data_IF_138993019338
#
_entry.id   IF_138993019338
#
_cell.length_a   1.000
_cell.length_b   1.000
_cell.length_c   1.000
_cell.angle_alpha   90.00
_cell.angle_beta   90.00
_cell.angle_gamma   90.00
#
_symmetry.space_group_name_H-M   'P 1'
#
loop_
_entity.id
_entity.type
_entity.pdbx_description
1 polymer ?
#
# COMPACT_ATOMS: atom_id res chain seq x y z
N UNK A 1 7.79 2.81 -29.22
CA UNK A 1 9.47 2.95 -27.91
C UNK A 1 9.46 1.74 -27.36
N UNK A 2 11.00 1.59 -28.34
CA UNK A 2 11.40 0.10 -27.39
C UNK A 2 12.04 0.40 -26.37
N UNK A 3 12.33 -0.57 -25.41
CA UNK A 3 12.79 -0.49 -24.26
C UNK A 3 14.30 0.14 -23.98
N UNK A 4 15.27 0.19 -25.49
CA UNK A 4 16.66 0.78 -25.54
C UNK A 4 16.46 2.13 -26.63
N UNK A 5 15.11 2.60 -26.73
CA UNK A 5 15.17 4.09 -26.47
C UNK A 5 14.93 5.08 -25.40
N UNK A 6 13.81 4.62 -24.63
CA UNK A 6 14.19 5.06 -22.69
C UNK A 6 15.60 5.33 -22.64
N UNK A 7 16.14 3.64 -22.68
CA UNK A 7 17.70 3.92 -22.24
C UNK A 7 18.34 5.10 -22.55
N UNK A 8 18.13 5.14 -24.35
CA UNK A 8 19.14 5.81 -24.85
C UNK A 8 18.61 7.79 -24.09
N UNK A 9 17.51 7.70 -24.24
CA UNK A 9 16.91 8.73 -23.95
C UNK A 9 17.40 9.32 -22.48
N UNK A 10 17.56 8.63 -21.34
CA UNK A 10 17.86 8.74 -20.06
C UNK A 10 19.40 9.09 -20.06
N UNK A 11 20.27 8.30 -20.97
CA UNK A 11 21.83 8.55 -20.86
C UNK A 11 22.37 10.16 -21.68
N UNK A 12 21.26 10.23 -23.00
CA UNK A 12 21.39 11.81 -23.63
C UNK A 12 20.88 12.88 -22.58
N UNK A 13 20.19 12.75 -21.80
CA UNK A 13 20.01 13.84 -20.75
C UNK A 13 19.80 13.41 -19.57
N UNK A 14 21.30 12.96 -19.06
CA UNK A 14 21.57 12.45 -17.66
C UNK A 14 21.40 13.71 -16.37
N UNK A 15 21.94 15.20 -16.87
CA UNK A 15 21.43 16.01 -16.12
C UNK A 15 19.92 16.24 -15.30
N UNK A 16 18.69 15.88 -16.46
CA UNK A 16 17.23 16.12 -15.95
C UNK A 16 17.50 14.41 -15.20
N UNK A 17 17.34 13.50 -15.06
CA UNK A 17 17.54 11.94 -14.70
C UNK A 17 18.07 12.48 -13.50
N UNK A 18 19.17 13.08 -12.98
CA UNK A 18 20.19 12.52 -12.09
C UNK A 18 19.82 13.36 -10.93
N UNK A 19 18.87 14.63 -10.88
CA UNK A 19 19.05 15.69 -9.86
C UNK A 19 17.64 15.01 -9.58
N UNK A 20 16.58 14.14 -10.55
CA UNK A 20 14.99 14.14 -10.31
C UNK A 20 15.00 12.16 -9.12
N UNK A 21 16.12 11.66 -9.90
CA UNK A 21 16.95 10.67 -8.86
C UNK A 21 17.49 11.02 -7.22
N UNK A 22 18.01 12.26 -7.35
CA UNK A 22 18.45 12.78 -6.14
C UNK A 22 17.68 13.27 -5.30
N UNK A 23 16.14 13.86 -6.00
CA UNK A 23 14.74 14.13 -5.22
C UNK A 23 14.02 13.06 -4.72
N UNK A 24 13.99 12.26 -4.98
CA UNK A 24 13.31 11.03 -5.51
C UNK A 24 13.97 10.19 -4.02
N UNK A 25 15.62 10.10 -4.07
CA UNK A 25 16.28 9.38 -2.82
C UNK A 25 16.60 10.43 -1.80
N UNK A 26 16.39 11.64 -1.47
CA UNK A 26 16.52 12.69 -0.83
C UNK A 26 14.58 12.17 0.19
N UNK A 27 13.52 11.93 -0.81
CA UNK A 27 12.51 12.11 -0.31
C UNK A 27 11.84 10.44 0.23
N UNK A 28 12.38 9.27 -0.43
CA UNK A 28 12.52 8.07 0.06
C UNK A 28 12.72 8.39 1.66
N UNK A 29 14.47 8.86 1.81
CA UNK A 29 14.94 8.41 2.72
C UNK A 29 14.41 9.40 4.40
N UNK A 30 13.89 10.88 3.73
CA UNK A 30 13.46 11.01 4.82
C UNK A 30 12.19 10.21 5.44
N UNK A 31 11.25 9.86 4.78
CA UNK A 31 10.49 9.16 4.24
C UNK A 31 10.61 7.90 5.47
N UNK A 32 11.35 7.08 5.12
CA UNK A 32 12.44 6.06 5.67
C UNK A 32 12.61 6.40 7.35
N UNK A 33 13.47 7.50 7.25
CA UNK A 33 13.79 8.03 9.05
C UNK A 33 12.37 8.48 9.72
N UNK A 34 11.44 9.05 9.09
CA UNK A 34 10.56 10.03 9.91
C UNK A 34 9.64 8.31 10.69
N UNK A 35 10.03 7.49 10.36
CA UNK A 35 9.05 6.18 10.63
C UNK A 35 9.67 5.73 11.92
N UNK A 36 8.88 5.97 13.38
CA UNK A 36 8.91 6.15 14.19
C UNK A 36 9.16 4.11 14.97
N UNK A 37 9.74 3.42 15.60
CA UNK A 37 10.34 2.08 16.06
C UNK A 37 8.83 1.42 16.34
N UNK A 38 8.23 0.92 16.45
CA UNK A 38 6.87 0.30 16.87
C UNK A 38 7.28 -0.98 17.55
N UNK A 39 6.93 -1.27 18.71
CA UNK A 39 6.61 -2.06 19.49
C UNK A 39 6.16 -3.17 19.49
N UNK A 40 6.03 -4.05 19.36
CA UNK A 40 5.16 -5.31 19.43
C UNK A 40 5.20 -6.15 20.91
N UNK A 41 3.82 -6.04 21.42
CA UNK A 41 3.37 -6.94 22.36
C UNK A 41 2.54 -7.76 22.30
N UNK A 42 2.40 -9.28 22.68
CA UNK A 42 1.20 -10.18 22.82
C UNK A 42 0.83 -10.31 24.09
N UNK A 43 -0.37 -11.31 24.40
CA UNK A 43 -0.98 -11.94 25.43
C UNK A 43 -1.94 -12.88 24.81
N UNK A 44 -2.01 -13.66 25.78
CA UNK A 44 -2.70 -15.01 25.20
C UNK A 44 -3.25 -15.42 26.60
N UNK A 45 -4.69 -15.62 26.06
CA UNK A 45 -5.77 -15.84 27.20
C UNK A 45 -6.55 -17.28 26.66
N UNK A 46 -6.59 -18.33 27.75
CA UNK A 46 -7.31 -19.25 27.62
C UNK A 46 -8.93 -19.32 28.51
N UNK A 47 -9.01 -20.67 27.86
CA UNK A 47 -10.61 -20.91 28.99
C UNK A 47 -10.45 -21.64 29.58
N UNK A 48 -10.64 -21.79 30.88
CA UNK A 48 -11.18 -22.68 32.04
C UNK A 48 -13.19 -23.34 32.09
N UNK A 49 -12.71 -24.43 31.35
CA UNK A 49 -14.38 -25.20 32.05
C UNK A 49 -15.01 -24.91 33.31
N UNK A 50 -16.36 -25.09 33.60
CA UNK A 50 -16.96 -25.10 34.84
C UNK A 50 -16.37 -25.86 35.55
N UNK A 51 -16.40 -25.96 36.77
CA UNK A 51 -15.31 -26.99 37.64
C UNK A 51 -16.62 -28.07 37.80
N UNK A 52 -17.67 -27.80 38.22
CA UNK A 52 -18.79 -28.18 37.87
C UNK A 52 -19.97 -28.57 37.43
N UNK A 53 -20.12 -30.17 36.22
CA UNK A 53 -21.00 -30.27 35.33
C UNK A 53 -22.20 -30.91 36.60
N UNK A 54 -23.45 -30.02 36.16
CA UNK A 54 -24.61 -30.96 36.76
C UNK A 54 -25.34 -31.35 35.75
N UNK A 55 -25.53 -32.63 35.50
CA UNK A 55 -26.27 -33.28 34.36
C UNK A 55 -27.52 -33.86 34.57
N UNK A 56 -27.47 -33.92 36.00
CA UNK A 56 -28.73 -34.25 36.96
C UNK A 56 -29.78 -32.91 36.87
N UNK A 57 -31.18 -33.29 36.63
CA UNK A 57 -32.62 -32.09 36.74
C UNK A 57 -32.61 -32.46 38.26
N UNK A 58 -32.79 -31.09 38.67
CA UNK A 58 -32.60 -30.56 40.22
C UNK A 58 -34.36 -30.42 40.32
N UNK A 59 -35.12 -30.92 41.24
CA UNK A 59 -36.17 -30.64 41.46
C UNK A 59 -36.59 -29.57 41.53
N UNK A 60 -35.73 -28.57 41.79
CA UNK A 60 -35.65 -27.12 42.32
C UNK A 60 -35.61 -26.11 41.23
N UNK A 61 -34.91 -26.56 40.40
CA UNK A 61 -34.68 -25.95 38.88
C UNK A 61 -35.53 -26.55 37.55
N UNK A 62 -36.47 -26.77 37.54
CA UNK A 62 -36.73 -26.82 36.12
C UNK A 62 -36.43 -27.74 34.81
N UNK A 63 -35.15 -28.27 34.94
CA UNK A 63 -34.44 -28.63 34.38
C UNK A 63 -32.93 -29.05 34.33
N UNK A 64 -32.29 -29.10 33.55
CA UNK A 64 -30.92 -29.47 33.63
C UNK A 64 -30.39 -28.73 33.36
N UNK A 65 -29.12 -28.24 34.03
CA UNK A 65 -28.59 -26.76 34.05
C UNK A 65 -27.25 -27.03 33.20
N UNK A 66 -27.34 -26.81 32.20
CA UNK A 66 -26.15 -26.48 30.92
C UNK A 66 -25.67 -25.54 30.55
N UNK A 67 -24.52 -25.08 29.47
CA UNK A 67 -23.86 -23.90 29.48
C UNK A 67 -24.32 -24.39 27.79
N UNK A 68 -25.23 -23.87 26.96
CA UNK A 68 -26.06 -24.19 25.79
C UNK A 68 -25.10 -23.46 24.92
N UNK A 69 -23.92 -22.67 25.02
CA UNK A 69 -22.94 -22.09 24.22
C UNK A 69 -21.90 -23.13 24.02
N UNK A 70 -21.11 -23.99 25.50
CA UNK A 70 -20.59 -25.01 25.26
C UNK A 70 -21.06 -26.35 24.44
N UNK A 71 -22.30 -26.52 24.58
CA UNK A 71 -22.99 -27.83 23.76
C UNK A 71 -23.29 -26.86 22.54
N UNK A 72 -23.34 -25.94 22.10
CA UNK A 72 -23.70 -25.93 20.36
C UNK A 72 -22.02 -25.44 19.79
N UNK A 73 -21.23 -25.16 20.58
CA UNK A 73 -20.28 -24.65 19.62
C UNK A 73 -18.95 -24.94 20.56
N UNK A 74 -19.13 -25.26 21.21
CA UNK A 74 -18.06 -25.39 22.51
C UNK A 74 -17.20 -24.45 22.45
N UNK A 75 -16.06 -24.34 23.24
CA UNK A 75 -14.86 -23.19 24.16
C UNK A 75 -14.80 -22.74 22.95
N UNK A 76 -14.58 -22.75 21.64
CA UNK A 76 -13.99 -22.67 20.33
C UNK A 76 -15.09 -21.04 20.30
N UNK A 77 -16.44 -21.65 20.06
CA UNK A 77 -17.51 -20.47 19.79
C UNK A 77 -17.15 -19.22 20.91
N UNK A 78 -17.44 -19.39 22.29
CA UNK A 78 -16.72 -18.69 23.12
C UNK A 78 -15.63 -18.03 23.25
N UNK A 79 -14.66 -18.27 22.84
CA UNK A 79 -13.25 -17.64 22.81
C UNK A 79 -13.25 -16.88 21.84
N UNK A 80 -14.04 -16.92 19.89
CA UNK A 80 -14.29 -16.97 18.96
C UNK A 80 -15.41 -15.05 19.87
N UNK A 81 -16.57 -15.51 20.47
CA UNK A 81 -16.99 -14.52 20.51
C UNK A 81 -16.34 -13.16 21.63
N UNK A 82 -15.59 -13.35 22.77
CA UNK A 82 -14.57 -13.00 23.73
C UNK A 82 -14.05 -12.32 22.74
N UNK A 83 -13.47 -12.88 21.95
CA UNK A 83 -12.36 -12.06 20.34
C UNK A 83 -13.17 -10.80 20.35
N UNK A 84 -14.25 -11.22 19.51
CA UNK A 84 -15.34 -10.23 18.61
C UNK A 84 -15.36 -9.22 19.79
N UNK A 85 -16.07 -9.84 20.67
CA UNK A 85 -16.67 -8.83 21.89
C UNK A 85 -15.49 -7.74 22.67
N UNK A 86 -14.26 -7.99 22.76
CA UNK A 86 -13.10 -7.55 23.47
C UNK A 86 -13.18 -5.99 22.05
N UNK A 87 -13.36 -6.33 20.80
CA UNK A 87 -13.33 -5.28 19.76
C UNK A 87 -14.33 -4.61 20.00
N UNK A 88 -15.17 -4.48 20.68
CA UNK A 88 -16.41 -3.60 20.83
C UNK A 88 -16.16 -2.30 21.35
N UNK A 89 -16.87 -1.15 20.81
CA UNK A 89 -16.35 -0.29 20.88
C UNK A 89 -16.47 0.15 22.43
N UNK A 90 -17.69 -0.36 23.42
CA UNK A 90 -17.70 -0.48 24.50
C UNK A 90 -16.35 -0.68 25.37
N UNK A 91 -16.24 -1.67 24.92
CA UNK A 91 -14.81 -2.47 25.87
C UNK A 91 -13.55 -1.49 25.45
N UNK A 92 -13.66 -1.20 24.00
CA UNK A 92 -12.54 -0.10 23.59
C UNK A 92 -12.31 1.25 24.36
N UNK A 93 -13.59 1.76 24.37
CA UNK A 93 -13.63 2.66 25.39
C UNK A 93 -13.10 2.79 26.42
N UNK A 94 -13.48 1.61 27.60
CA UNK A 94 -13.26 1.43 29.12
C UNK A 94 -11.72 1.40 29.13
N UNK A 95 -10.56 0.59 27.91
CA UNK A 95 -9.09 0.72 27.80
C UNK A 95 -8.95 1.92 27.56
N UNK A 96 -9.37 2.32 27.04
CA UNK A 96 -8.83 4.26 26.63
C UNK A 96 -8.81 4.89 28.16
N UNK A 97 -10.09 5.00 28.47
CA UNK A 97 -10.12 5.53 29.64
C UNK A 97 -9.34 5.08 31.07
N UNK A 98 -8.89 3.92 30.72
CA UNK A 98 -8.07 3.60 31.72
C UNK A 98 -6.56 4.12 31.12
N UNK A 99 -6.33 4.73 30.23
CA UNK A 99 -5.29 4.92 29.74
C UNK A 99 -4.45 3.69 29.24
N UNK A 100 -5.22 2.57 28.31
CA UNK A 100 -4.76 2.18 27.24
C UNK A 100 -4.86 2.88 26.06
N UNK A 101 -4.30 2.09 24.82
CA UNK A 101 -4.30 2.78 23.55
C UNK A 101 -5.51 1.80 22.69
N UNK A 102 -6.58 2.66 21.79
CA UNK A 102 -7.59 1.98 20.98
C UNK A 102 -7.38 0.91 19.99
N UNK A 103 -6.13 0.95 19.62
CA UNK A 103 -5.85 0.00 18.75
C UNK A 103 -5.03 -1.33 19.13
N UNK A 104 -5.62 -2.12 19.09
CA UNK A 104 -5.32 -3.17 19.35
C UNK A 104 -6.35 -4.40 18.63
N UNK A 105 -5.82 -5.73 18.20
CA UNK A 105 -5.85 -6.99 17.64
C UNK A 105 -6.36 -7.59 18.53
N UNK A 106 -7.48 -8.62 18.73
CA UNK A 106 -7.87 -9.45 19.28
C UNK A 106 -8.57 -10.98 18.39
N UNK A 107 -7.97 -12.01 18.43
CA UNK A 107 -8.11 -13.08 17.40
C UNK A 107 -8.08 -14.47 18.28
N UNK A 108 -8.85 -15.20 17.84
CA UNK A 108 -8.85 -16.67 18.56
C UNK A 108 -7.47 -17.33 17.83
N UNK A 109 -6.93 -17.91 18.49
CA UNK A 109 -5.66 -18.50 17.92
C UNK A 109 -5.95 -19.64 16.65
N UNK A 110 -5.48 -20.03 15.40
CA UNK A 110 -6.18 -20.93 14.46
C UNK A 110 -5.84 -22.04 14.80
N UNK A 111 -6.40 -23.25 15.41
CA UNK A 111 -6.00 -24.57 16.09
C UNK A 111 -6.67 -25.20 14.94
N UNK A 112 -5.55 -26.06 14.27
CA UNK A 112 -5.80 -27.26 13.42
C UNK A 112 -7.15 -28.24 13.67
N UNK A 113 -7.74 -28.58 12.85
CA UNK A 113 -8.86 -29.47 13.44
C UNK A 113 -8.15 -31.28 13.18
N UNK A 114 -6.93 -30.77 13.27
CA UNK A 114 -6.39 -32.22 13.37
C UNK A 114 -5.58 -32.05 14.84
N UNK A 115 -5.86 -31.07 15.94
CA UNK A 115 -5.56 -31.44 17.07
C UNK A 115 -6.54 -30.66 17.74
N UNK A 116 -7.02 -30.99 18.86
CA UNK A 116 -8.40 -30.62 19.65
C UNK A 116 -7.10 -29.91 20.68
N UNK A 117 -6.97 -28.43 20.99
CA UNK A 117 -6.11 -27.70 21.63
C UNK A 117 -7.26 -26.93 22.38
N UNK A 118 -7.13 -26.28 23.49
CA UNK A 118 -7.77 -25.55 24.61
C UNK A 118 -8.11 -24.76 23.55
N UNK A 119 -8.88 -23.42 23.16
CA UNK A 119 -9.24 -22.29 22.61
C UNK A 119 -8.41 -21.37 22.87
N UNK A 120 -7.49 -20.51 22.38
CA UNK A 120 -7.06 -20.00 23.04
C UNK A 120 -7.48 -18.11 22.52
N UNK A 121 -7.73 -16.96 23.12
CA UNK A 121 -7.19 -15.44 22.35
C UNK A 121 -6.26 -15.43 22.42
N UNK A 122 -5.95 -14.90 21.20
CA UNK A 122 -4.18 -14.23 21.54
C UNK A 122 -4.50 -12.29 21.27
N UNK A 123 -4.10 -11.17 22.23
CA UNK A 123 -4.21 -10.15 21.87
C UNK A 123 -3.09 -9.45 21.34
N UNK A 124 -2.83 -8.70 20.63
CA UNK A 124 -1.69 -7.72 19.97
C UNK A 124 -2.12 -6.14 19.94
N UNK A 125 -0.41 -6.11 20.39
CA UNK A 125 -0.77 -4.64 20.36
C UNK A 125 0.34 -4.29 19.39
N UNK A 126 0.69 -2.95 18.78
CA UNK A 126 1.57 -2.67 18.33
C UNK A 126 1.70 -0.94 18.76
N UNK A 127 2.34 -0.25 19.24
CA UNK A 127 2.35 1.31 20.12
C UNK A 127 3.84 1.47 20.23
N UNK A 128 3.98 3.04 19.79
CA UNK A 128 5.61 3.58 19.83
C UNK A 128 6.13 3.68 20.90
N UNK A 129 5.38 3.35 21.89
CA UNK A 129 6.08 3.36 23.87
C UNK A 129 5.76 1.82 23.77
N UNK A 130 6.97 1.11 24.31
CA UNK A 130 6.44 -0.64 25.61
C UNK A 130 5.75 -0.91 26.60
N UNK A 131 6.35 0.75 27.26
CA UNK A 131 5.12 0.73 28.12
C UNK A 131 3.59 0.91 28.16
N UNK A 132 3.33 1.88 26.80
CA UNK A 132 1.50 1.69 26.31
C UNK A 132 1.19 0.24 26.11
N UNK A 133 2.39 -0.47 25.05
CA UNK A 133 1.72 -1.76 24.90
C UNK A 133 1.79 -2.88 25.48
N UNK A 134 2.32 -3.44 27.09
CA UNK A 134 2.09 -3.66 28.22
C UNK A 134 0.35 -3.36 28.44
N UNK A 135 1.00 -2.10 29.19
CA UNK A 135 -0.20 -1.69 30.04
C UNK A 135 -1.59 -1.74 29.27
N UNK A 136 -1.51 -1.62 27.95
CA UNK A 136 -3.00 -1.68 27.00
C UNK A 136 -3.10 -3.34 27.28
N UNK A 137 -2.28 -3.92 27.02
CA UNK A 137 -2.72 -5.26 27.16
C UNK A 137 -2.90 -6.11 28.30
N UNK A 138 -2.73 -5.41 29.60
CA UNK A 138 -2.91 -6.02 31.01
C UNK A 138 -4.35 -5.31 30.93
N UNK A 139 -4.90 -4.10 30.53
CA UNK A 139 -6.46 -3.37 30.64
C UNK A 139 -6.89 -4.46 29.69
N UNK A 140 -6.85 -4.96 28.35
CA UNK A 140 -7.45 -5.74 27.37
C UNK A 140 -7.76 -6.98 28.49
N UNK A 141 -6.46 -7.40 28.84
CA UNK A 141 -7.15 -8.94 29.63
C UNK A 141 -7.88 -8.70 30.68
N UNK A 142 -7.80 -7.87 31.30
CA UNK A 142 -9.01 -7.35 32.51
C UNK A 142 -9.87 -7.45 32.04
N UNK A 143 -10.29 -6.48 30.74
CA UNK A 143 -11.76 -6.89 30.00
C UNK A 143 -11.94 -8.07 29.68
N UNK A 144 -11.36 -8.97 29.54
CA UNK A 144 -11.70 -10.45 29.01
C UNK A 144 -12.66 -11.00 29.90
N UNK A 145 -12.56 -10.89 31.67
CA UNK A 145 -13.17 -11.38 32.28
C UNK A 145 -14.83 -10.95 32.08
N UNK A 146 -14.55 -9.37 32.40
CA UNK A 146 -16.07 -9.11 32.35
C UNK A 146 -16.74 -9.52 30.70
N UNK A 147 -16.38 -9.09 29.62
CA UNK A 147 -16.54 -9.46 28.17
C UNK A 147 -17.38 -11.01 28.05
N UNK A 148 -16.61 -11.92 28.54
CA UNK A 148 -16.37 -13.54 29.04
C UNK A 148 -18.29 -13.34 29.73
N UNK A 149 -18.45 -13.14 30.78
CA UNK A 149 -19.15 -12.92 31.43
C UNK A 149 -20.32 -12.66 31.40
N UNK A 150 -20.26 -10.93 30.16
CA UNK A 150 -21.33 -10.14 29.97
C UNK A 150 -21.93 -11.14 28.45
N UNK A 151 -21.51 -12.05 28.01
CA UNK A 151 -21.79 -12.24 26.48
C UNK A 151 -22.51 -13.39 27.12
N UNK A 152 -22.03 -14.43 28.49
CA UNK A 152 -22.77 -15.82 29.03
C UNK A 152 -23.75 -15.21 29.82
N UNK A 153 -23.54 -13.95 30.51
CA UNK A 153 -24.92 -14.00 30.95
C UNK A 153 -26.10 -13.20 30.07
N UNK A 154 -25.78 -12.64 28.40
CA UNK A 154 -27.06 -12.55 27.41
C UNK A 154 -27.20 -13.62 26.99
N UNK A 155 -26.69 -15.19 26.83
CA UNK A 155 -26.48 -16.06 26.32
C UNK A 155 -27.91 -16.96 27.76
N UNK A 156 -28.09 -16.32 28.48
CA UNK A 156 -28.58 -17.04 29.79
C UNK A 156 -28.05 -18.59 30.71
N UNK A 157 -26.76 -18.30 30.02
CA UNK A 157 -25.85 -19.17 30.88
C UNK A 157 -25.88 -19.38 31.95
N UNK A 158 -26.25 -20.77 33.27
CA UNK A 158 -26.23 -19.94 34.82
C UNK A 158 -24.86 -19.79 35.06
N UNK A 159 -24.81 -19.34 36.36
CA UNK A 159 -23.20 -18.80 36.93
C UNK A 159 -22.64 -19.99 37.42
N UNK A 160 -22.60 -21.08 37.17
CA UNK A 160 -22.44 -22.58 38.09
C UNK A 160 -21.55 -22.97 36.93
N UNK A 161 -22.18 -22.61 35.57
CA UNK A 161 -21.75 -23.46 34.05
C UNK A 161 -21.15 -22.51 33.14
N UNK A 162 -20.79 -20.96 33.82
CA UNK A 162 -20.04 -20.03 33.43
C UNK A 162 -18.45 -20.65 33.16
N UNK A 163 -18.16 -20.20 32.05
CA UNK A 163 -16.85 -20.62 31.59
C UNK A 163 -16.07 -19.70 31.55
N UNK A 164 -14.48 -19.36 32.25
CA UNK A 164 -13.72 -18.61 33.29
C UNK A 164 -12.86 -18.26 32.20
N UNK A 165 -12.03 -16.92 31.66
CA UNK A 165 -10.95 -16.49 31.21
C UNK A 165 -9.37 -17.16 32.01
N UNK A 166 -8.78 -17.60 31.89
CA UNK A 166 -7.34 -17.65 32.61
C UNK A 166 -5.74 -16.79 31.92
N UNK A 167 -5.31 -16.16 32.36
CA UNK A 167 -3.75 -16.04 31.41
C UNK A 167 -2.62 -16.92 31.94
N UNK A 168 -2.96 -17.45 30.12
CA UNK A 168 -2.17 -18.34 29.88
C UNK A 168 -1.01 -17.97 29.32
N UNK A 169 -0.26 -16.42 29.06
CA UNK A 169 0.72 -16.35 28.75
C UNK A 169 0.46 -14.83 29.03
N UNK A 170 1.42 -14.57 30.46
CA UNK A 170 0.89 -12.50 30.30
C UNK A 170 2.06 -12.15 29.03
N UNK A 171 1.52 -10.45 28.96
CA UNK A 171 1.82 -9.86 28.36
C UNK A 171 3.56 -10.21 28.01
N UNK A 172 4.35 -10.44 26.43
CA UNK A 172 5.30 -10.14 26.49
C UNK A 172 6.17 -8.75 26.36
N UNK A 173 7.33 -9.44 26.68
CA UNK A 173 7.95 -8.11 27.14
C UNK A 173 8.65 -7.56 25.68
N UNK A 174 8.01 -6.13 24.94
CA UNK A 174 7.92 -5.44 24.11
C UNK A 174 9.29 -5.61 22.69
N UNK A 175 9.12 -6.27 21.69
CA UNK A 175 9.69 -6.96 20.95
C UNK A 175 9.72 -5.71 20.10
N UNK A 176 10.72 -4.65 19.48
CA UNK A 176 11.03 -3.90 18.82
C UNK A 176 10.35 -4.06 17.43
N UNK A 177 9.48 -4.03 16.68
CA UNK A 177 9.16 -4.75 15.31
C UNK A 177 9.49 -3.22 14.37
N UNK A 178 9.50 -4.05 13.32
CA UNK A 178 9.66 -2.71 12.25
C UNK A 178 8.48 -3.22 10.96
N UNK A 179 7.30 -3.27 11.55
CA UNK A 179 6.13 -3.27 10.55
C UNK A 179 6.54 -3.26 9.30
N UNK A 180 6.68 -3.79 8.13
CA UNK A 180 6.82 -4.29 6.63
C UNK A 180 7.46 -3.01 6.34
N UNK A 181 8.95 -2.64 6.72
CA UNK A 181 8.98 -0.98 6.56
C UNK A 181 9.82 -1.32 4.98
N UNK A 182 9.67 -2.50 4.45
CA UNK A 182 10.72 -3.08 3.18
C UNK A 182 8.68 -2.82 2.09
N UNK A 183 7.97 -3.08 2.27
CA UNK A 183 6.73 -3.02 1.48
C UNK A 183 6.72 -1.84 0.94
N UNK A 184 6.30 -0.61 1.71
CA UNK A 184 5.68 0.84 1.58
C UNK A 184 6.94 1.48 1.03
N UNK A 185 8.04 1.36 1.70
CA UNK A 185 9.08 1.56 0.87
C UNK A 185 9.78 1.57 -0.22
N UNK A 186 9.58 -0.11 -0.69
CA UNK A 186 9.82 -0.02 -1.97
C UNK A 186 8.42 0.28 -3.15
N UNK A 187 7.20 0.30 -2.37
CA UNK A 187 6.34 0.88 -3.66
C UNK A 187 6.31 2.48 -3.43
N UNK A 188 6.93 2.73 -2.90
CA UNK A 188 6.94 4.33 -2.57
C UNK A 188 8.69 4.93 -3.40
N UNK A 189 9.70 4.08 -3.20
CA UNK A 189 11.10 4.19 -4.48
C UNK A 189 10.31 3.55 -5.50
N UNK A 190 9.20 2.76 -5.89
CA UNK A 190 9.36 2.36 -7.20
C UNK A 190 8.04 3.34 -8.39
N UNK A 191 7.46 4.31 -7.42
CA UNK A 191 6.38 4.92 -7.97
C UNK A 191 7.55 6.10 -8.04
N UNK A 192 8.35 6.78 -7.16
CA UNK A 192 9.05 7.63 -7.60
C UNK A 192 9.95 7.45 -8.68
N UNK A 193 10.72 6.11 -8.92
CA UNK A 193 11.40 6.48 -10.35
C UNK A 193 9.97 5.78 -11.61
N UNK A 194 9.60 5.27 -11.36
CA UNK A 194 8.23 5.57 -12.83
C UNK A 194 8.39 7.19 -12.68
N UNK A 195 7.75 7.52 -12.15
CA UNK A 195 7.21 9.03 -12.27
C UNK A 195 8.60 9.78 -12.77
N UNK A 196 10.07 9.31 -12.73
CA UNK A 196 10.87 10.16 -12.75
C UNK A 196 11.48 9.69 -13.91
N UNK A 197 10.87 8.38 -14.63
CA UNK A 197 11.14 8.39 -16.13
C UNK A 197 10.05 8.76 -16.80
N UNK A 198 8.90 8.90 -16.22
CA UNK A 198 7.50 9.38 -17.22
C UNK A 198 7.97 10.92 -17.36
N UNK A 199 8.34 11.57 -16.18
CA UNK A 199 8.87 13.14 -16.40
C UNK A 199 10.12 13.18 -17.22
N UNK A 200 10.67 12.50 -17.58
CA UNK A 200 12.34 12.84 -18.76
C UNK A 200 11.89 12.20 -19.83
N UNK A 201 10.50 11.32 -20.26
CA UNK A 201 10.04 11.00 -21.75
C UNK A 201 9.11 12.49 -21.75
N UNK A 202 8.33 12.43 -21.13
CA UNK A 202 7.92 14.21 -21.62
C UNK A 202 8.16 14.65 -21.58
N UNK A 203 9.14 15.22 -21.02
CA UNK A 203 10.30 16.65 -21.65
C UNK A 203 11.01 16.19 -22.40
N UNK A 204 11.48 14.92 -22.88
CA UNK A 204 12.26 14.78 -24.20
C UNK A 204 11.26 14.96 -25.86
N UNK A 205 10.42 14.35 -25.46
CA UNK A 205 9.28 14.92 -26.20
C UNK A 205 8.92 16.41 -26.85
N UNK A 206 8.58 16.81 -25.64
CA UNK A 206 8.06 18.61 -25.58
C UNK A 206 9.14 19.57 -26.59
N UNK A 207 10.51 19.09 -26.23
CA UNK A 207 12.15 19.48 -26.49
C UNK A 207 12.37 18.76 -27.78
N UNK A 208 12.00 18.00 -28.21
CA UNK A 208 12.11 17.60 -29.66
C UNK A 208 11.15 18.28 -30.71
N UNK A 209 9.64 17.84 -30.02
CA UNK A 209 8.73 19.34 -31.19
C UNK A 209 9.07 20.13 -31.28
N UNK A 210 9.56 20.72 -30.40
CA UNK A 210 9.89 22.26 -30.20
C UNK A 210 11.15 22.25 -30.80
N UNK A 211 11.80 21.74 -31.19
CA UNK A 211 13.10 21.69 -32.09
C UNK A 211 12.60 21.63 -33.41
N UNK A 212 12.11 20.68 -33.81
CA UNK A 212 11.37 20.27 -34.71
C UNK A 212 10.35 21.44 -35.33
N UNK A 213 9.40 22.25 -34.51
CA UNK A 213 8.79 23.18 -35.16
C UNK A 213 9.86 24.32 -35.26
N UNK A 214 10.86 24.71 -34.79
CA UNK A 214 11.93 25.70 -35.09
C UNK A 214 12.83 25.52 -36.34
N UNK A 215 13.13 24.24 -36.83
CA UNK A 215 13.35 23.54 -38.15
C UNK A 215 12.88 24.03 -39.24
N UNK A 216 11.43 23.46 -38.77
CA UNK A 216 10.56 23.57 -40.15
C UNK A 216 10.65 25.46 -40.74
N UNK A 217 10.37 26.22 -39.41
CA UNK A 217 10.35 27.88 -39.71
C UNK A 217 11.97 28.32 -40.33
N UNK A 218 12.53 27.47 -39.96
CA UNK A 218 13.81 27.79 -40.50
C UNK A 218 13.56 27.55 -42.43
N UNK A 219 13.25 26.12 -42.41
CA UNK A 219 13.90 25.79 -43.68
C UNK A 219 12.70 26.20 -44.72
N UNK A 220 11.36 27.26 -43.61
CA UNK A 220 10.37 27.96 -44.57
C UNK A 220 10.59 29.38 -44.92
N UNK A 221 11.88 29.63 -43.66
CA UNK A 221 12.54 30.96 -44.11
C UNK A 221 13.41 30.64 -45.23
N UNK A 222 14.15 30.09 -45.70
CA UNK A 222 15.11 29.59 -46.68
C UNK A 222 14.61 29.41 -48.12
N UNK A 223 13.72 28.82 -48.21
CA UNK A 223 12.89 28.19 -49.20
C UNK A 223 12.56 29.89 -49.89
N UNK A 224 12.11 31.22 -48.95
CA UNK A 224 12.19 32.19 -49.75
C UNK A 224 13.10 33.27 -49.93
N UNK A 225 14.34 32.83 -50.63
CA UNK A 225 15.67 33.60 -50.68
C UNK A 225 15.40 34.00 -52.27
N UNK A 226 15.90 35.11 -52.81
CA UNK A 226 15.51 35.67 -53.84
C UNK A 226 16.05 34.62 -55.41
N UNK A 227 15.25 35.34 -55.74
CA UNK A 227 14.94 35.37 -57.24
C UNK A 227 16.45 35.52 -58.14
N UNK A 228 16.63 34.14 -58.71
CA UNK A 228 17.93 35.06 -59.85
C UNK A 228 17.00 35.57 -60.95
N UNK A 229 18.03 36.81 -61.07
CA UNK A 229 17.68 37.79 -62.23
C UNK A 229 18.25 37.22 -63.84
N UNK A 230 17.60 37.88 -64.01
CA UNK A 230 17.89 37.77 -65.59
C UNK A 230 19.45 38.19 -66.05
N UNK A 231 19.85 37.03 -66.93
CA UNK A 231 21.35 38.01 -67.58
C UNK A 231 21.34 38.55 -68.76
N UNK A 232 21.93 39.83 -68.58
CA UNK A 232 21.57 40.98 -69.78
C UNK A 232 22.16 40.69 -71.34
N UNK A 233 21.50 41.15 -72.10
CA UNK A 233 21.70 40.64 -73.68
C UNK A 233 23.34 41.36 -74.11
N UNK A 234 24.32 40.88 -74.56
CA UNK A 234 25.15 41.47 -74.87
C UNK A 234 25.30 41.63 -76.79
N UNK A 235 25.33 43.18 -77.00
CA UNK A 235 25.21 42.75 -78.80
C UNK A 235 26.52 42.53 -80.04
N UNK A 236 27.13 41.75 -80.33
CA UNK A 236 27.83 41.20 -81.59
C UNK A 236 27.69 41.27 -82.68
N UNK A 237 27.88 42.43 -83.39
CA UNK A 237 27.32 42.15 -85.24
C UNK A 237 28.09 43.28 -86.08
N UNK A 238 29.43 42.99 -86.19
CA UNK A 238 30.02 43.64 -87.52
C UNK A 238 30.93 42.49 -88.15
N UNK A 239 30.64 42.82 -89.63
CA UNK A 239 31.24 42.54 -90.51
C UNK A 239 31.29 41.31 -91.19
N UNK A 240 31.02 40.91 -92.21
CA UNK A 240 31.15 41.58 -93.71
C UNK A 240 31.05 40.22 -94.64
N UNK A 241 30.43 40.66 -95.97
CA UNK A 241 30.43 40.01 -97.19
C UNK A 241 29.39 39.26 -97.64
N UNK A 242 28.38 39.29 -98.58
CA UNK A 242 27.74 38.49 -99.38
C UNK A 242 28.43 37.48 -100.21
N UNK A 243 28.16 36.90 -100.70
CA UNK A 243 27.00 37.02 -101.93
C UNK A 243 25.98 35.84 -102.36
N UNK A 244 24.54 35.74 -102.23
CA UNK A 244 24.35 35.82 -103.85
C UNK A 244 23.89 34.06 -104.02
N UNK A 245 22.37 34.42 -104.55
CA UNK A 245 21.85 33.04 -105.68
C UNK A 245 21.09 32.02 -104.36
N UNK A 246 19.94 31.40 -104.89
CA UNK A 246 19.21 31.77 -106.49
C UNK A 246 17.74 30.84 -105.38
N UNK A 247 16.95 30.61 -105.31
CA UNK A 247 15.57 30.40 -106.43
C UNK A 247 15.21 29.06 -106.20
N UNK A 248 14.13 28.76 -106.05
CA UNK A 248 13.12 28.40 -106.10
C UNK A 248 13.27 26.33 -105.32
N UNK A 249 12.36 25.62 -105.22
CA UNK A 249 10.87 25.48 -105.82
C UNK A 249 10.35 24.58 -104.67
N UNK A 250 8.72 24.46 -104.78
CA UNK A 250 7.91 23.06 -104.99
C UNK A 250 8.38 22.20 -103.68
N UNK A 251 7.05 21.81 -103.71
CA UNK A 251 5.83 21.85 -103.63
C UNK A 251 5.42 20.67 -102.13
N UNK A 252 4.36 20.32 -102.05
CA UNK A 252 3.15 19.41 -101.99
C UNK A 252 3.79 17.97 -101.22
#
# INVERSE_FOLDING_TARGET
>A
MDLFDVARSCFRRWYVVLPLLLITTWFSYHTYSSTKPVYYSSAVIGLAPPSLRIDTASPDSGGVRRNGLLDVGGASLIANMTAVGLKESSVVSRVVAAGGLPDYKSEMFPTPAATPQLPLIMVEVMAPDPAAATKTLELVSSQADVTMRTLQQQARVPDDQMVAPFLVQPPTAPVAAMPSRTRSTIAIFAAGVGLSILFTVVLDIMLTRRKERTATNRQAGEAAGPSPDHPPSEPAGRGDGAPVTEGAMDTT
#
